data_IF_676180394966
#
_entry.id   IF_676180394966
#
_cell.length_a   1.000
_cell.length_b   1.000
_cell.length_c   1.000
_cell.angle_alpha   90.00
_cell.angle_beta   90.00
_cell.angle_gamma   90.00
#
_symmetry.space_group_name_H-M   'P 1'
#
loop_
_entity.id
_entity.type
_entity.pdbx_description
1 polymer ?
#
# COMPACT_ATOMS: atom_id res chain seq x y z
N UNK A 1 6.32 4.43 -3.59
CA UNK A 1 5.67 5.43 -2.90
C UNK A 1 4.35 6.46 -3.25
N UNK A 2 3.50 5.81 -3.02
CA UNK A 2 2.05 6.45 -3.54
C UNK A 2 1.31 7.36 -2.30
N UNK A 3 1.03 8.54 -2.84
CA UNK A 3 0.44 9.88 -1.88
C UNK A 3 -0.77 10.46 -2.44
N UNK A 4 -1.65 10.21 -2.00
CA UNK A 4 -2.87 11.53 -2.93
C UNK A 4 -3.69 12.42 -1.67
N UNK A 5 -3.63 13.37 -2.17
CA UNK A 5 -4.15 14.27 -0.94
C UNK A 5 -5.80 14.30 -0.84
N UNK A 6 -5.87 14.08 0.62
CA UNK A 6 -7.38 13.67 1.01
C UNK A 6 -8.29 14.39 -0.42
N UNK A 7 -8.59 15.18 -0.37
CA UNK A 7 -9.45 16.03 -1.69
C UNK A 7 -9.85 15.10 -2.51
N UNK A 8 -8.63 14.23 -2.97
CA UNK A 8 -8.29 13.05 -4.07
C UNK A 8 -9.51 12.11 -3.70
N UNK A 9 -9.25 11.36 -2.65
CA UNK A 9 -10.20 10.02 -1.94
C UNK A 9 -11.30 10.16 -2.56
N UNK A 10 -11.32 8.98 -3.15
CA UNK A 10 -12.94 8.57 -3.65
C UNK A 10 -13.57 8.66 -4.89
N UNK A 11 -12.19 9.74 -5.58
CA UNK A 11 -12.39 9.99 -7.47
C UNK A 11 -11.61 9.12 -8.05
N UNK A 12 -11.58 7.50 -7.52
CA UNK A 12 -10.63 6.51 -8.50
C UNK A 12 -9.17 7.14 -8.60
N UNK A 13 -8.81 7.95 -8.72
CA UNK A 13 -7.18 7.92 -8.86
C UNK A 13 -6.59 7.44 -8.33
N UNK A 14 -6.38 6.67 -6.98
CA UNK A 14 -5.70 5.97 -6.35
C UNK A 14 -5.57 4.41 -6.87
N UNK A 15 -6.45 4.37 -7.23
CA UNK A 15 -6.60 2.80 -8.45
C UNK A 15 -6.35 2.54 -9.58
N UNK A 16 -6.39 4.20 -10.29
CA UNK A 16 -5.63 4.58 -11.53
C UNK A 16 -4.18 4.78 -11.56
N UNK A 17 -3.43 4.92 -10.24
CA UNK A 17 -2.15 4.85 -10.23
C UNK A 17 -1.52 3.73 -9.80
N UNK A 18 -2.43 3.19 -8.92
CA UNK A 18 -2.01 1.88 -8.44
C UNK A 18 -2.06 0.65 -10.20
N UNK A 19 -2.89 0.77 -10.43
CA UNK A 19 -3.45 0.06 -11.82
C UNK A 19 -2.00 0.30 -12.91
N UNK A 20 -1.78 1.44 -13.15
CA UNK A 20 -0.43 2.13 -13.97
C UNK A 20 0.83 1.34 -13.44
N UNK A 21 0.84 1.71 -11.93
CA UNK A 21 2.31 0.80 -11.43
C UNK A 21 2.14 -0.41 -11.44
N UNK A 22 1.10 -1.49 -11.16
CA UNK A 22 1.16 -2.72 -11.80
C UNK A 22 1.74 -2.94 -12.82
N UNK A 23 0.70 -2.60 -13.94
CA UNK A 23 0.61 -3.12 -15.57
C UNK A 23 1.90 -2.10 -16.18
N UNK A 24 2.16 -1.13 -15.65
CA UNK A 24 3.17 -0.36 -16.46
C UNK A 24 4.92 -0.26 -15.93
N UNK A 25 4.73 -0.72 -14.54
CA UNK A 25 6.02 -0.79 -13.82
C UNK A 25 6.36 -2.22 -13.23
N UNK A 26 5.63 -3.42 -13.33
CA UNK A 26 5.87 -4.32 -12.54
C UNK A 26 5.43 -4.08 -10.92
N UNK A 27 4.81 -3.27 -10.45
CA UNK A 27 4.52 -3.47 -8.46
C UNK A 27 4.29 -4.58 -8.25
N UNK A 28 4.25 -5.08 -7.60
CA UNK A 28 3.57 -6.46 -7.23
C UNK A 28 3.70 -6.87 -5.76
N UNK A 29 4.91 -5.48 -4.31
CA UNK A 29 4.86 -5.47 -3.25
C UNK A 29 4.91 -4.00 -2.80
N UNK A 30 4.45 -3.69 -1.74
CA UNK A 30 3.71 -2.49 -1.12
C UNK A 30 3.89 -2.19 0.49
N UNK A 31 4.31 -1.66 0.95
CA UNK A 31 4.81 -1.71 2.25
C UNK A 31 3.83 -0.39 2.79
N UNK A 32 3.35 -0.59 3.86
CA UNK A 32 2.00 0.21 4.49
C UNK A 32 1.91 0.15 6.30
N UNK A 33 2.41 1.50 5.96
CA UNK A 33 2.68 1.55 7.92
C UNK A 33 0.90 1.27 8.66
N UNK A 34 1.13 0.50 9.70
CA UNK A 34 0.16 -0.65 10.58
C UNK A 34 -0.90 0.47 10.85
N UNK A 35 -0.76 1.60 11.27
CA UNK A 35 -1.51 2.35 11.91
C UNK A 35 -2.26 3.27 10.24
N UNK A 36 -1.85 3.13 9.39
CA UNK A 36 -3.12 3.62 8.24
C UNK A 36 -3.83 2.66 7.74
N UNK A 37 -4.66 2.36 8.34
CA UNK A 37 -6.00 1.59 8.32
C UNK A 37 -6.58 1.79 6.88
N UNK A 38 -6.73 3.26 6.37
CA UNK A 38 -7.33 3.48 5.14
C UNK A 38 -6.36 2.56 3.91
N UNK A 39 -5.32 3.04 3.68
CA UNK A 39 -4.10 2.44 2.96
C UNK A 39 -4.18 1.04 3.05
N UNK A 40 -3.81 0.43 4.11
CA UNK A 40 -3.97 -0.94 4.30
C UNK A 40 -5.17 -1.23 3.33
N UNK A 41 -6.77 -1.21 4.21
CA UNK A 41 -7.80 -1.49 3.24
C UNK A 41 -8.37 -0.97 1.86
N UNK A 42 -7.76 -0.30 1.24
CA UNK A 42 -7.44 0.42 -0.20
C UNK A 42 -6.87 -0.53 -0.93
N UNK A 43 -5.36 -1.29 -0.22
CA UNK A 43 -4.31 -2.13 -0.60
C UNK A 43 -4.86 -3.77 -0.93
N UNK A 44 -6.06 -4.00 0.01
CA UNK A 44 -6.33 -5.30 0.72
C UNK A 44 -7.76 -5.63 -0.81
N UNK A 45 -8.26 -4.43 -0.63
CA UNK A 45 -9.36 -4.08 -1.43
C UNK A 45 -9.14 -4.52 -2.90
N UNK A 46 -7.26 -3.68 -3.68
CA UNK A 46 -6.70 -3.63 -4.87
C UNK A 46 -6.31 -5.77 -5.06
N UNK A 47 -6.68 -6.48 -4.25
CA UNK A 47 -5.67 -7.77 -4.61
C UNK A 47 -4.90 -7.79 -3.55
N UNK A 48 -3.88 -6.86 -2.65
CA UNK A 48 -3.07 -7.40 -2.20
C UNK A 48 -3.25 -8.34 -0.95
N UNK A 49 -2.19 -8.98 -0.43
CA UNK A 49 -2.13 -9.71 0.57
C UNK A 49 -1.03 -9.44 1.83
N UNK A 50 -1.52 -9.28 3.01
CA UNK A 50 -0.31 -9.32 4.27
C UNK A 50 0.29 -10.63 3.81
N UNK A 51 2.20 -10.52 3.50
CA UNK A 51 2.57 -11.05 3.76
C UNK A 51 3.66 -10.90 4.56
N UNK A 52 3.78 -10.28 5.39
CA UNK A 52 4.78 -10.01 6.62
C UNK A 52 4.59 -9.14 7.63
N UNK A 53 5.25 -8.69 8.66
CA UNK A 53 4.86 -7.25 9.63
C UNK A 53 6.39 -6.57 10.18
N UNK A 54 7.09 -6.08 10.25
CA UNK A 54 7.97 -5.68 10.55
C UNK A 54 7.68 -4.74 12.34
N UNK A 55 7.78 -4.88 13.00
CA UNK A 55 8.05 -3.62 13.83
C UNK A 55 8.79 -2.70 14.24
N UNK A 56 9.88 -2.29 13.74
CA UNK A 56 9.98 -1.25 13.03
C UNK A 56 10.40 -0.77 11.93
N UNK A 57 10.71 0.35 11.98
CA UNK A 57 10.56 1.13 10.35
C UNK A 57 12.27 0.39 9.82
N UNK A 58 12.46 1.05 8.97
CA UNK A 58 13.83 0.90 8.41
C UNK A 58 14.82 1.74 8.38
N UNK A 59 14.44 2.48 9.89
CA UNK A 59 15.32 3.21 10.49
C UNK A 59 15.52 2.85 12.26
N UNK A 60 14.60 2.19 12.24
CA UNK A 60 14.90 1.10 13.76
C UNK A 60 13.91 2.17 14.70
N UNK A 61 12.78 2.87 14.50
CA UNK A 61 11.88 3.42 14.90
C UNK A 61 10.65 2.35 15.59
N UNK A 62 9.85 2.96 16.06
CA UNK A 62 8.98 1.46 16.60
C UNK A 62 7.14 2.58 15.72
N UNK A 63 7.42 1.84 14.65
CA UNK A 63 6.20 2.31 13.51
C UNK A 63 6.13 1.30 12.51
N UNK A 64 5.01 -0.05 13.05
CA UNK A 64 5.31 -1.31 12.40
C UNK A 64 4.77 -0.67 11.19
N UNK A 65 5.76 -2.13 10.36
CA UNK A 65 5.32 -2.25 8.78
C UNK A 65 4.37 -3.35 8.57
N UNK A 66 3.21 -3.00 7.48
CA UNK A 66 2.84 -4.54 6.97
C UNK A 66 3.64 -4.16 5.13
N UNK A 67 3.59 -5.45 5.16
CA UNK A 67 4.62 -5.80 3.80
C UNK A 67 3.48 -6.50 3.28
N UNK A 68 3.12 -6.09 2.08
CA UNK A 68 1.90 -6.68 0.63
C UNK A 68 2.44 -7.14 -0.11
N UNK A 69 2.05 -8.09 -0.86
CA UNK A 69 2.22 -9.04 -1.95
C UNK A 69 0.79 -8.91 -2.75
N UNK A 70 0.90 -8.71 -4.45
CA UNK A 70 -0.65 -8.85 -5.27
C UNK A 70 -0.68 -9.88 -5.43
N UNK A 71 -1.75 -10.95 -4.77
CA UNK A 71 -2.01 -12.35 -4.95
C UNK A 71 -1.87 -12.73 -6.60
N UNK A 72 -1.17 -13.95 -6.93
CA UNK A 72 -0.89 -14.51 -7.99
C UNK A 72 -2.44 -15.23 -8.86
#
# INVERSE_FOLDING_TARGET
MLFLHSNAFGKGLGRLCLDYSINKMGVEKVDVNEQNERALGFYLHCGFQIVGRSELDPQGKPFPIFHLALKS
#
